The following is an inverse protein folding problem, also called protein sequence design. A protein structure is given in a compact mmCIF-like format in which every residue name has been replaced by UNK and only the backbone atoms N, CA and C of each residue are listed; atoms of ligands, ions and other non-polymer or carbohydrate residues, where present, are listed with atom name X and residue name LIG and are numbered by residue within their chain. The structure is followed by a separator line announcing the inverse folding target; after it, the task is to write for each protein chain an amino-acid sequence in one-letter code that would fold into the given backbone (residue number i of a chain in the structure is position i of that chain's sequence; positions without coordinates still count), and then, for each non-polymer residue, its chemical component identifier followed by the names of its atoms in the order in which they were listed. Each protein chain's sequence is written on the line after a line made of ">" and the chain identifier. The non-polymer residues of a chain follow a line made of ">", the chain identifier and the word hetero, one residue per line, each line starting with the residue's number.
data_IF_355127087781
#
_entry.id   IF_355127087781
#
_cell.length_a   1.000
_cell.length_b   1.000
_cell.length_c   1.000
_cell.angle_alpha   90.00
_cell.angle_beta   90.00
_cell.angle_gamma   90.00
#
_symmetry.space_group_name_H-M   'P 1'
#
loop_
_entity.id
_entity.type
_entity.pdbx_description
1 polymer ?
#
# COMPACT_ATOMS: atom_id res chain seq x y z
N UNK A 1 28.79 -0.02 -20.77
CA UNK A 1 28.65 -0.50 -22.12
C UNK A 1 28.14 0.25 -23.48
N UNK A 2 27.92 1.07 -23.02
CA UNK A 2 27.47 2.35 -24.18
C UNK A 2 28.77 3.27 -24.05
N UNK A 3 29.28 3.80 -23.04
CA UNK A 3 30.58 4.21 -22.27
C UNK A 3 31.91 3.44 -23.30
N UNK A 4 31.97 2.06 -23.36
CA UNK A 4 33.22 1.12 -23.23
C UNK A 4 32.85 1.28 -25.40
N UNK A 5 31.53 1.07 -25.62
CA UNK A 5 31.45 1.63 -27.19
C UNK A 5 32.16 2.69 -27.62
N UNK A 6 31.91 3.80 -27.01
CA UNK A 6 32.18 5.41 -27.59
C UNK A 6 33.58 5.18 -27.51
N UNK A 7 34.24 4.73 -26.71
CA UNK A 7 35.92 4.53 -26.18
C UNK A 7 36.74 3.72 -26.99
N UNK A 8 35.81 2.65 -27.45
CA UNK A 8 36.36 2.09 -28.53
C UNK A 8 36.37 1.84 -29.85
N UNK A 9 35.21 3.11 -30.35
CA UNK A 9 34.78 3.49 -31.69
C UNK A 9 33.99 2.67 -32.60
N UNK A 10 33.13 1.25 -31.58
CA UNK A 10 32.44 0.34 -31.54
C UNK A 10 31.06 0.45 -32.18
N UNK A 11 30.87 0.08 -33.05
CA UNK A 11 28.73 0.05 -33.12
C UNK A 11 28.33 -0.88 -31.82
N UNK A 12 27.34 0.61 -31.58
CA UNK A 12 26.48 0.10 -30.84
C UNK A 12 25.12 -0.62 -30.68
N UNK A 13 25.40 -1.70 -30.13
CA UNK A 13 24.04 -3.28 -30.03
C UNK A 13 23.35 -2.84 -28.93
N UNK A 14 22.08 -2.49 -28.95
CA UNK A 14 21.18 -2.29 -28.40
C UNK A 14 21.11 -3.89 -27.58
N UNK A 15 20.97 -4.98 -28.33
CA UNK A 15 20.91 -6.30 -27.68
C UNK A 15 21.89 -7.11 -26.96
N UNK A 16 23.13 -6.58 -27.58
CA UNK A 16 24.36 -6.68 -26.80
C UNK A 16 24.33 -5.87 -25.20
N UNK A 17 23.68 -4.64 -25.25
CA UNK A 17 23.43 -3.93 -23.77
C UNK A 17 22.47 -4.63 -23.03
N UNK A 18 21.21 -4.89 -23.01
CA UNK A 18 20.39 -5.49 -22.55
C UNK A 18 20.67 -6.82 -22.32
N UNK A 19 20.86 -6.51 -21.02
CA UNK A 19 21.06 -7.88 -20.27
C UNK A 19 19.77 -8.66 -19.34
N UNK A 20 18.95 -9.57 -20.48
CA UNK A 20 17.84 -9.87 -19.56
C UNK A 20 17.76 -10.87 -18.26
N UNK A 21 18.94 -11.56 -17.56
CA UNK A 21 19.47 -11.53 -16.68
C UNK A 21 19.45 -11.34 -15.85
N UNK A 22 19.44 -9.95 -15.63
CA UNK A 22 19.56 -8.92 -14.54
C UNK A 22 18.44 -9.06 -13.58
N UNK A 23 17.00 -8.96 -14.55
CA UNK A 23 15.28 -9.07 -14.12
C UNK A 23 15.73 -10.37 -13.51
N UNK A 24 15.91 -11.35 -14.50
CA UNK A 24 15.58 -12.94 -13.74
C UNK A 24 15.82 -13.30 -12.38
N UNK A 25 17.56 -12.90 -12.41
CA UNK A 25 18.19 -13.38 -11.14
C UNK A 25 17.91 -12.87 -10.32
N UNK A 26 18.09 -11.27 -10.31
CA UNK A 26 17.09 -10.77 -9.20
C UNK A 26 15.86 -10.88 -8.61
N UNK A 27 14.94 -10.98 -9.19
CA UNK A 27 13.58 -11.53 -8.78
C UNK A 27 13.62 -13.22 -8.31
N UNK A 28 14.70 -13.81 -8.86
CA UNK A 28 14.66 -15.26 -8.42
C UNK A 28 15.72 -15.63 -6.99
N UNK A 29 16.40 -14.42 -6.60
CA UNK A 29 17.60 -14.36 -5.51
C UNK A 29 16.28 -13.52 -4.56
N UNK A 30 15.49 -12.63 -4.78
CA UNK A 30 15.00 -11.58 -4.19
C UNK A 30 13.42 -12.70 -3.25
N UNK A 31 12.84 -13.56 -4.05
CA UNK A 31 11.72 -14.39 -3.52
C UNK A 31 12.38 -15.48 -2.95
N UNK A 32 13.38 -16.01 -3.47
CA UNK A 32 14.12 -17.07 -2.32
C UNK A 32 14.60 -17.37 -1.55
N UNK A 33 15.38 -15.85 -1.20
CA UNK A 33 16.22 -15.37 0.14
C UNK A 33 15.20 -14.40 1.34
N UNK A 34 14.01 -13.64 0.55
CA UNK A 34 13.68 -12.89 1.31
C UNK A 34 14.14 -11.39 1.31
N UNK A 35 14.74 -11.13 0.40
CA UNK A 35 15.75 -10.42 0.86
C UNK A 35 15.39 -9.02 -0.43
N UNK A 36 14.63 -8.05 0.13
CA UNK A 36 14.22 -7.18 -1.08
C UNK A 36 15.35 -5.68 -1.06
N UNK A 37 16.50 -5.70 -1.77
CA UNK A 37 17.72 -4.83 -2.43
C UNK A 37 18.97 -5.12 -3.01
N UNK A 38 19.60 -4.59 -3.17
CA UNK A 38 20.95 -4.39 -3.76
C UNK A 38 21.82 -6.04 -3.27
N UNK A 39 21.69 -6.88 -3.60
CA UNK A 39 22.59 -7.97 -3.15
C UNK A 39 24.19 -7.55 -3.20
N UNK A 40 24.81 -6.75 -3.26
CA UNK A 40 25.96 -6.40 -3.02
C UNK A 40 26.13 -4.84 -1.79
N UNK A 41 25.00 -5.04 -1.54
CA UNK A 41 24.61 -4.21 0.04
C UNK A 41 23.42 -4.51 0.62
N UNK A 42 23.98 -6.10 0.98
CA UNK A 42 22.82 -6.60 1.52
C UNK A 42 22.50 -5.95 3.69
N UNK A 43 23.29 -5.36 3.76
CA UNK A 43 23.08 -4.08 4.91
C UNK A 43 21.72 -3.06 5.34
N UNK A 44 21.32 -2.94 3.92
CA UNK A 44 19.85 -1.47 3.53
C UNK A 44 18.90 -2.89 2.76
N UNK A 45 18.91 -4.27 2.88
CA UNK A 45 17.75 -4.98 2.38
C UNK A 45 16.27 -4.90 3.47
N UNK A 46 15.60 -4.62 2.58
CA UNK A 46 13.96 -5.33 3.76
C UNK A 46 14.24 -7.10 4.02
N UNK A 47 14.22 -7.32 4.85
CA UNK A 47 14.97 -8.88 5.00
C UNK A 47 13.27 -9.80 5.62
N UNK A 48 13.09 -10.72 5.15
CA UNK A 48 11.81 -11.70 5.51
C UNK A 48 10.70 -11.37 5.14
N UNK A 49 10.31 -10.65 3.56
CA UNK A 49 9.32 -10.03 2.98
C UNK A 49 8.89 -11.59 2.38
N UNK A 50 10.19 -12.40 1.81
CA UNK A 50 9.42 -13.78 1.46
C UNK A 50 9.72 -15.01 2.59
N UNK A 51 8.92 -15.90 2.76
CA UNK A 51 9.21 -16.62 3.96
C UNK A 51 8.84 -18.16 2.90
N UNK A 52 9.40 -19.43 3.48
CA UNK A 52 8.95 -20.67 3.02
C UNK A 52 7.74 -21.06 3.87
N UNK A 53 6.49 -21.20 2.91
CA UNK A 53 5.44 -21.48 3.29
C UNK A 53 5.11 -23.00 4.22
N UNK A 54 4.23 -22.72 5.53
CA UNK A 54 4.44 -23.91 6.17
C UNK A 54 3.22 -24.78 6.54
N UNK A 55 3.82 -25.82 6.01
CA UNK A 55 3.08 -27.16 5.40
C UNK A 55 2.54 -28.09 6.89
N UNK A 56 2.61 -27.93 7.83
CA UNK A 56 2.54 -28.50 8.97
C UNK A 56 0.94 -29.31 9.52
N UNK A 57 -0.15 -28.40 8.59
CA UNK A 57 -1.35 -28.63 9.02
C UNK A 57 -2.23 -27.67 7.78
N UNK A 58 -3.25 -28.26 7.17
CA UNK A 58 -4.18 -27.61 6.03
C UNK A 58 -4.29 -26.09 6.91
N UNK A 59 -4.71 -25.74 8.00
CA UNK A 59 -4.93 -24.79 9.06
C UNK A 59 -3.59 -23.91 9.04
N UNK A 60 -2.78 -24.21 9.44
CA UNK A 60 -1.21 -23.48 9.32
C UNK A 60 -0.85 -22.97 8.23
N UNK A 61 -0.93 -23.74 6.94
CA UNK A 61 -1.11 -22.94 5.55
C UNK A 61 -1.46 -21.78 5.19
N UNK A 62 -3.24 -21.71 6.04
CA UNK A 62 -3.92 -20.56 5.14
C UNK A 62 -3.75 -19.79 6.37
N UNK A 63 -3.74 -19.89 7.65
CA UNK A 63 -3.13 -18.74 8.60
C UNK A 63 -1.86 -18.28 8.17
N UNK A 64 -0.38 -18.78 7.27
CA UNK A 64 0.55 -18.16 7.28
C UNK A 64 0.49 -17.75 6.14
N UNK A 65 -0.44 -18.15 4.85
CA UNK A 65 -1.01 -16.69 3.93
C UNK A 65 -1.76 -15.61 4.32
N UNK A 66 -2.39 -15.75 5.60
CA UNK A 66 -2.72 -14.50 6.23
C UNK A 66 -1.90 -13.49 6.65
N UNK A 67 -0.75 -13.56 7.26
CA UNK A 67 0.35 -13.53 7.76
C UNK A 67 0.38 -11.62 7.53
N UNK A 68 0.39 -10.53 8.52
CA UNK A 68 1.19 -9.11 8.08
C UNK A 68 2.12 -9.21 9.41
N UNK A 69 3.34 -8.76 9.03
CA UNK A 69 4.22 -8.41 9.52
C UNK A 69 4.69 -6.76 9.59
N UNK A 70 4.95 -6.22 11.21
CA UNK A 70 5.27 -4.87 11.05
C UNK A 70 7.01 -4.67 10.56
N UNK A 71 7.32 -3.75 10.01
CA UNK A 71 8.65 -3.58 9.88
C UNK A 71 9.09 -3.01 10.95
N UNK A 72 9.85 -3.19 11.99
CA UNK A 72 9.46 -2.97 13.10
C UNK A 72 11.04 -4.17 13.59
N UNK A 73 12.19 -3.50 14.52
CA UNK A 73 13.43 -3.92 14.74
C UNK A 73 12.58 -5.66 15.92
N UNK A 74 13.58 -6.00 16.04
CA UNK A 74 12.80 -7.23 17.14
C UNK A 74 13.41 -6.85 18.70
N UNK A 75 14.42 -5.91 18.55
CA UNK A 75 15.42 -5.89 19.50
C UNK A 75 14.36 -4.70 20.42
N UNK A 76 13.43 -3.92 19.62
CA UNK A 76 12.73 -2.75 20.30
C UNK A 76 11.66 -3.51 21.55
N UNK A 77 11.55 -3.31 22.48
CA UNK A 77 10.92 -3.55 23.54
C UNK A 77 9.96 -2.51 23.94
N UNK A 78 9.46 -1.47 22.79
CA UNK A 78 8.29 -0.65 22.25
C UNK A 78 7.19 -1.53 22.57
N UNK A 79 6.06 -0.91 23.44
CA UNK A 79 5.00 -1.87 23.73
C UNK A 79 3.90 -1.09 22.87
N UNK A 80 3.83 0.09 23.00
CA UNK A 80 2.67 0.71 21.47
C UNK A 80 2.47 -0.20 20.72
N UNK A 81 3.07 -0.45 19.56
CA UNK A 81 2.63 -1.27 18.20
C UNK A 81 2.47 -2.52 18.92
N UNK A 82 2.62 -2.96 19.81
CA UNK A 82 2.54 -4.32 19.83
C UNK A 82 1.11 -4.63 20.94
N UNK A 83 0.90 -3.82 21.56
CA UNK A 83 -0.52 -3.74 22.08
C UNK A 83 -2.01 -3.91 21.19
N UNK A 84 -2.59 -4.40 21.67
CA UNK A 84 -4.42 -4.66 20.84
C UNK A 84 -5.01 -3.06 20.55
N UNK A 85 -5.04 -2.21 19.46
CA UNK A 85 -5.78 -1.23 19.45
C UNK A 85 -6.77 -1.42 18.74
N UNK A 86 -7.87 -1.08 19.25
CA UNK A 86 -9.21 -0.79 19.23
C UNK A 86 -9.67 -0.41 17.38
N UNK A 87 -8.96 0.24 17.00
CA UNK A 87 -8.69 0.17 15.32
C UNK A 87 -8.61 -1.47 14.42
N UNK A 88 -7.90 -2.32 16.05
CA UNK A 88 -7.96 -3.55 14.96
C UNK A 88 -9.07 -4.23 15.04
N UNK A 89 -10.42 -4.16 15.42
CA UNK A 89 -11.84 -4.67 15.48
C UNK A 89 -12.35 -4.98 14.24
N UNK A 90 -12.38 -5.89 13.77
CA UNK A 90 -12.92 -6.55 12.68
C UNK A 90 -12.12 -6.59 11.08
N UNK A 91 -10.30 -6.14 11.33
CA UNK A 91 -9.56 -6.09 10.65
C UNK A 91 -8.30 -7.33 10.98
N UNK A 92 -8.03 -7.33 12.09
CA UNK A 92 -7.23 -8.71 12.29
C UNK A 92 -7.58 -9.10 13.60
N UNK A 93 -6.94 -10.56 13.52
CA UNK A 93 -7.57 -11.21 14.74
C UNK A 93 -6.85 -10.99 16.07
N UNK A 94 -7.47 -10.71 17.09
CA UNK A 94 -7.04 -10.35 18.65
C UNK A 94 -5.96 -11.10 19.16
N UNK A 95 -6.70 -12.47 18.80
CA UNK A 95 -5.65 -13.76 19.79
C UNK A 95 -4.45 -13.98 18.87
N UNK A 96 -4.42 -13.95 17.99
CA UNK A 96 -3.69 -14.85 16.75
C UNK A 96 -2.05 -14.47 16.47
N UNK A 97 -1.19 -14.26 17.63
CA UNK A 97 0.21 -13.60 17.09
C UNK A 97 0.83 -14.76 18.18
N UNK A 98 2.08 -14.65 17.49
CA UNK A 98 3.43 -15.30 18.40
C UNK A 98 3.40 -14.91 19.71
N UNK A 99 4.07 -15.77 20.67
CA UNK A 99 4.70 -15.26 21.48
C UNK A 99 6.14 -14.82 21.80
N UNK A 100 6.46 -13.47 22.50
CA UNK A 100 7.97 -13.18 22.94
C UNK A 100 8.02 -11.71 22.16
N UNK A 101 9.38 -11.66 20.93
CA UNK A 101 9.63 -11.05 20.69
C UNK A 101 8.74 -10.74 19.80
N UNK A 102 8.17 -11.09 18.76
CA UNK A 102 6.90 -10.72 17.82
C UNK A 102 5.93 -10.74 18.30
N UNK A 103 5.36 -10.85 19.28
CA UNK A 103 4.35 -10.29 19.87
C UNK A 103 3.60 -9.01 19.92
N UNK A 104 2.90 -9.23 18.90
CA UNK A 104 1.93 -7.83 18.59
C UNK A 104 2.29 -7.24 16.98
N UNK A 105 3.47 -8.06 16.92
CA UNK A 105 4.13 -7.51 15.20
C UNK A 105 4.20 -8.45 14.63
N UNK A 106 3.52 -9.24 14.52
CA UNK A 106 2.80 -10.36 13.30
C UNK A 106 1.53 -10.55 14.03
N UNK A 107 0.80 -9.97 12.77
CA UNK A 107 -0.51 -10.05 12.90
C UNK A 107 -1.08 -10.98 12.00
N UNK A 108 -2.89 -11.58 12.24
CA UNK A 108 -3.07 -12.12 11.44
C UNK A 108 -4.31 -11.26 10.82
N UNK A 109 -5.13 -11.66 9.19
CA UNK A 109 -6.09 -10.99 9.51
C UNK A 109 -7.56 -11.42 9.31
N UNK A 110 -8.46 -10.99 10.10
CA UNK A 110 -9.19 -11.34 10.46
C UNK A 110 -10.14 -12.02 8.84
N UNK A 111 -11.22 -12.56 9.07
CA UNK A 111 -11.83 -13.81 7.91
C UNK A 111 -12.70 -12.81 7.07
N UNK A 112 -13.24 -12.02 7.33
CA UNK A 112 -13.72 -10.93 6.49
C UNK A 112 -13.13 -9.79 6.08
N UNK A 113 -11.53 -9.33 6.00
CA UNK A 113 -11.00 -8.62 6.13
C UNK A 113 -10.39 -8.44 4.31
N UNK A 114 -10.71 -7.50 3.90
CA UNK A 114 -10.33 -6.47 2.70
C UNK A 114 -9.34 -6.03 2.45
N UNK A 115 -7.73 -6.43 1.60
CA UNK A 115 -7.24 -4.99 1.03
C UNK A 115 -7.56 -4.90 0.25
N UNK A 116 -7.69 -3.49 -0.18
CA UNK A 116 -7.73 -2.55 -1.24
C UNK A 116 -6.99 -2.35 -1.94
N UNK A 117 -6.88 -2.58 -3.14
CA UNK A 117 -6.00 -2.67 -4.53
C UNK A 117 -5.91 -1.44 -5.40
N UNK A 118 -6.63 -1.00 -5.19
CA UNK A 118 -6.28 0.85 -5.78
C UNK A 118 -7.21 0.81 -6.91
N UNK A 119 -7.52 2.22 -6.41
CA UNK A 119 -8.74 3.00 -7.93
C UNK A 119 -7.92 3.86 -8.08
N UNK A 120 -8.33 4.89 -9.26
CA UNK A 120 -8.01 5.63 -10.11
C UNK A 120 -8.69 6.80 -9.28
N UNK A 121 -8.06 8.24 -8.84
CA UNK A 121 -8.91 8.92 -7.91
C UNK A 121 -9.51 10.20 -8.94
N UNK A 122 -8.99 10.80 -10.28
CA UNK A 122 -9.08 11.51 -10.88
C UNK A 122 -10.71 11.47 -11.51
N UNK A 123 -11.45 10.48 -11.76
CA UNK A 123 -12.88 10.08 -12.07
C UNK A 123 -13.37 10.74 -10.50
N UNK A 124 -13.20 10.67 -9.57
CA UNK A 124 -14.32 11.04 -8.52
C UNK A 124 -14.02 12.44 -8.51
N UNK A 125 -12.85 12.95 -8.76
CA UNK A 125 -12.76 14.69 -8.58
C UNK A 125 -13.81 15.06 -9.17
N UNK A 126 -14.10 14.68 -10.74
CA UNK A 126 -14.76 15.17 -11.93
C UNK A 126 -15.95 14.97 -11.76
N UNK A 127 -16.67 13.92 -10.86
CA UNK A 127 -17.62 13.19 -10.15
C UNK A 127 -17.60 14.45 -8.80
N UNK A 128 -16.97 14.70 -8.09
CA UNK A 128 -17.65 16.17 -7.20
C UNK A 128 -17.53 16.79 -7.59
N UNK A 129 -16.86 17.83 -8.66
CA UNK A 129 -16.83 19.11 -9.36
C UNK A 129 -18.56 19.09 -9.79
N UNK A 130 -18.80 17.76 -10.72
CA UNK A 130 -19.91 18.16 -11.19
C UNK A 130 -21.40 17.78 -10.29
N UNK A 131 -21.21 17.68 -8.92
CA UNK A 131 -21.38 17.61 -8.21
C UNK A 131 -21.70 18.69 -7.04
N UNK A 132 -21.92 19.82 -7.49
CA UNK A 132 -21.67 21.29 -6.60
C UNK A 132 -20.38 21.73 -6.10
N UNK A 133 -19.35 20.84 -5.72
CA UNK A 133 -17.94 20.89 -5.52
C UNK A 133 -17.30 22.01 -5.98
N UNK A 134 -17.02 23.18 -5.24
CA UNK A 134 -15.96 24.30 -6.10
C UNK A 134 -14.88 24.19 -5.67
N UNK A 135 -13.95 24.47 -7.04
CA UNK A 135 -12.38 23.54 -6.68
C UNK A 135 -11.95 24.58 -6.40
N UNK A 136 -10.52 24.24 -5.92
CA UNK A 136 -10.02 25.29 -4.79
C UNK A 136 -9.14 26.45 -5.59
N UNK A 137 -9.35 26.68 -6.46
CA UNK A 137 -8.81 27.08 -7.36
C UNK A 137 -9.74 28.56 -7.12
N UNK A 138 -10.90 28.18 -7.15
CA UNK A 138 -12.29 29.10 -7.37
C UNK A 138 -12.30 29.45 -5.86
N UNK A 139 -12.18 28.94 -4.80
CA UNK A 139 -12.71 29.55 -3.31
C UNK A 139 -11.89 30.19 -2.88
N UNK A 140 -13.18 31.29 -2.92
CA UNK A 140 -12.64 32.18 -1.76
C UNK A 140 -13.22 32.88 -0.14
N UNK A 141 -12.02 32.48 0.31
CA UNK A 141 -12.60 32.49 2.06
C UNK A 141 -13.46 33.10 2.63
N UNK A 142 -13.28 34.44 2.03
CA UNK A 142 -13.91 35.58 2.57
C UNK A 142 -15.86 35.57 2.43
N UNK A 143 -15.89 35.10 0.93
CA UNK A 143 -17.13 34.63 0.49
C UNK A 143 -17.74 33.40 1.04
N UNK A 144 -17.05 32.01 1.55
CA UNK A 144 -17.80 31.44 1.76
C UNK A 144 -16.77 30.44 3.01
N UNK A 145 -16.59 31.39 4.11
CA UNK A 145 -15.85 31.41 5.54
C UNK A 145 -16.72 29.22 6.65
N UNK A 146 -17.42 28.92 6.13
CA UNK A 146 -18.22 27.91 6.65
C UNK A 146 -17.94 26.73 5.85
N UNK A 147 -17.45 27.28 4.50
CA UNK A 147 -17.73 25.98 3.16
C UNK A 147 -16.26 24.51 4.03
N UNK A 148 -16.82 23.56 3.66
CA UNK A 148 -16.21 22.01 4.27
C UNK A 148 -15.31 21.75 3.19
N UNK A 149 -13.97 21.47 3.64
CA UNK A 149 -12.80 21.08 2.57
C UNK A 149 -13.55 19.56 2.24
N UNK A 150 -13.00 19.40 1.08
CA UNK A 150 -12.97 17.84 0.19
C UNK A 150 -11.83 17.74 0.10
N UNK A 151 -11.09 16.30 0.51
CA UNK A 151 -9.72 15.77 0.16
C UNK A 151 -10.10 14.79 -0.67
N UNK A 152 -9.15 14.68 -1.60
CA UNK A 152 -9.33 12.92 -2.04
C UNK A 152 -7.87 12.39 -2.06
N UNK A 153 -7.59 11.58 -1.59
CA UNK A 153 -6.35 11.17 -1.30
C UNK A 153 -5.11 12.04 -0.73
N UNK A 154 -5.80 12.70 0.07
CA UNK A 154 -4.61 13.73 0.87
C UNK A 154 -4.76 14.62 0.02
N UNK A 155 -4.94 15.52 -1.01
CA UNK A 155 -4.78 16.50 -1.71
C UNK A 155 -6.35 17.47 -1.17
N UNK A 156 -6.29 18.65 -1.29
CA UNK A 156 -7.20 19.52 -0.73
C UNK A 156 -8.15 19.99 -2.28
N UNK A 157 -8.82 19.45 -2.82
CA UNK A 157 -9.25 19.75 -4.05
C UNK A 157 -10.43 20.66 -4.26
N UNK A 158 -11.04 21.00 -3.54
CA UNK A 158 -11.91 21.88 -3.54
C UNK A 158 -12.70 22.08 -2.27
N UNK A 159 -14.18 22.70 -1.89
CA UNK A 159 -15.11 22.93 -1.10
C UNK A 159 -17.16 22.75 -1.33
N UNK A 160 -17.55 22.45 -0.17
CA UNK A 160 -18.55 21.80 -0.71
C UNK A 160 -19.51 23.55 0.69
N UNK A 161 -20.48 23.39 0.31
CA UNK A 161 -21.16 24.27 1.08
C UNK A 161 -22.49 23.35 2.33
N UNK A 162 -22.82 21.93 1.55
CA UNK A 162 -23.87 21.48 2.20
C UNK A 162 -23.02 19.52 1.96
N UNK A 163 -21.98 19.26 2.78
CA UNK A 163 -21.39 18.32 3.07
C UNK A 163 -22.23 16.95 3.13
N UNK A 164 -23.54 16.96 3.54
CA UNK A 164 -24.24 16.11 3.80
C UNK A 164 -25.41 15.84 2.38
N UNK A 165 -25.09 16.46 1.97
CA UNK A 165 -25.81 15.59 0.29
C UNK A 165 -25.09 15.58 -0.64
N UNK A 166 -23.60 15.81 -0.48
CA UNK A 166 -22.16 14.93 -1.41
C UNK A 166 -22.27 13.88 -1.05
N UNK A 167 -22.04 13.62 0.61
CA UNK A 167 -21.59 12.74 0.81
C UNK A 167 -22.61 11.50 0.86
N UNK A 168 -24.43 11.60 1.03
CA UNK A 168 -25.16 10.92 0.73
C UNK A 168 -25.14 10.28 -0.88
N UNK A 169 -24.59 11.55 -1.66
CA UNK A 169 -24.84 11.09 -3.43
C UNK A 169 -23.08 10.28 -3.74
N UNK A 170 -22.35 10.41 -3.26
CA UNK A 170 -21.04 9.48 -2.88
C UNK A 170 -21.55 8.31 -2.38
N UNK A 171 -21.99 7.76 -1.38
CA UNK A 171 -22.43 6.93 -0.88
C UNK A 171 -23.58 5.81 -1.83
N UNK A 172 -24.78 6.84 -2.38
CA UNK A 172 -25.50 6.03 -3.34
C UNK A 172 -24.52 5.59 -4.42
N UNK A 173 -23.81 6.23 -5.25
CA UNK A 173 -23.38 6.01 -6.28
C UNK A 173 -22.18 4.77 -5.90
N UNK A 174 -21.83 4.79 -5.21
CA UNK A 174 -20.55 3.23 -4.37
C UNK A 174 -21.98 1.94 -4.09
N UNK A 175 -23.04 2.81 -3.62
CA UNK A 175 -24.11 1.10 -3.42
C UNK A 175 -24.52 0.66 -4.70
N UNK A 176 -24.21 1.63 -5.79
CA UNK A 176 -24.53 1.24 -7.04
C UNK A 176 -24.10 0.47 -7.86
N UNK A 177 -22.55 0.85 -7.69
CA UNK A 177 -21.69 -0.25 -8.43
C UNK A 177 -20.74 0.85 -9.03
N UNK A 178 -21.46 1.81 -9.33
CA UNK A 178 -20.79 2.94 -10.35
C UNK A 178 -19.03 3.44 -10.38
N UNK A 179 -18.67 3.76 -8.51
CA UNK A 179 -17.65 4.09 -7.84
C UNK A 179 -17.52 2.41 -7.38
N UNK A 180 -16.46 1.57 -7.99
CA UNK A 180 -15.63 1.03 -6.91
C UNK A 180 -15.68 0.63 -5.50
N UNK A 181 -16.09 -0.39 -4.99
CA UNK A 181 -16.35 -0.69 -3.64
C UNK A 181 -14.56 -0.53 -2.84
N UNK A 182 -13.31 0.01 -3.35
CA UNK A 182 -12.25 -0.35 -2.96
C UNK A 182 -12.56 0.60 -2.48
#
# INVERSE_FOLDING_TARGET
>A
YLEKCVETSKDFNLTLAVKSNTITNGLKYSLATGNWGEQKKAASSKAGVSQVLNRYTFASTLSHLRRTNTPIGRDGKIAKPRQLHNTHWGLVCPAETPEGQACGLVKNLSLMSYITIGTPGYPLVDFLSSNDMELLEEYEPQRSPNATKVFVNGVWVGTHRDPLMLAKVVQDVRRQGVVSHE
#
